data_IF_062043790967
#
_entry.id   IF_062043790967
#
_cell.length_a   1.000
_cell.length_b   1.000
_cell.length_c   1.000
_cell.angle_alpha   90.00
_cell.angle_beta   90.00
_cell.angle_gamma   90.00
#
_symmetry.space_group_name_H-M   'P 1'
#
loop_
_entity.id
_entity.type
_entity.pdbx_description
1 polymer ?
#
# COMPACT_ATOMS: atom_id res chain seq x y z
N UNK A 1 48.42 -37.90 -9.74
CA UNK A 1 48.36 -36.82 -9.11
C UNK A 1 47.68 -36.10 -9.82
N UNK A 2 46.87 -36.22 -11.15
CA UNK A 2 46.44 -35.35 -12.01
C UNK A 2 44.75 -35.46 -12.35
N UNK A 3 44.40 -36.38 -11.94
CA UNK A 3 42.83 -36.88 -11.51
C UNK A 3 42.05 -36.08 -10.47
N UNK A 4 42.40 -35.53 -9.14
CA UNK A 4 41.68 -35.19 -8.24
C UNK A 4 41.91 -33.14 -8.62
N UNK A 5 42.44 -32.70 -9.75
CA UNK A 5 42.08 -31.88 -10.15
C UNK A 5 40.94 -30.74 -10.74
N UNK A 6 40.36 -32.03 -12.21
CA UNK A 6 39.51 -31.60 -12.92
C UNK A 6 38.63 -31.67 -12.12
N UNK A 7 38.33 -32.29 -11.06
CA UNK A 7 36.66 -32.45 -10.27
C UNK A 7 36.76 -30.95 -9.30
N UNK A 8 37.42 -30.21 -9.22
CA UNK A 8 37.12 -28.99 -8.54
C UNK A 8 37.18 -27.89 -9.37
N UNK A 9 37.17 -28.15 -10.90
CA UNK A 9 36.85 -26.76 -11.77
C UNK A 9 35.24 -27.02 -12.22
N UNK A 10 34.30 -28.01 -12.14
CA UNK A 10 33.09 -28.55 -12.23
C UNK A 10 32.24 -28.01 -10.94
N UNK A 11 32.79 -27.68 -9.65
CA UNK A 11 31.79 -26.69 -8.96
C UNK A 11 31.92 -24.87 -8.95
N UNK A 12 32.52 -24.48 -9.66
CA UNK A 12 33.01 -23.14 -9.65
C UNK A 12 32.31 -22.40 -10.87
N UNK A 13 31.27 -22.80 -11.65
CA UNK A 13 31.23 -22.49 -12.67
C UNK A 13 29.44 -21.93 -12.90
N UNK A 14 28.77 -22.15 -12.21
CA UNK A 14 27.02 -22.06 -12.14
C UNK A 14 26.58 -20.93 -11.30
N UNK A 15 27.08 -20.32 -10.39
CA UNK A 15 26.19 -19.05 -9.61
C UNK A 15 25.79 -18.26 -10.74
N UNK A 16 24.47 -18.25 -11.78
CA UNK A 16 23.96 -17.20 -12.35
C UNK A 16 23.41 -16.56 -11.37
N UNK A 17 24.25 -15.14 -10.87
CA UNK A 17 23.63 -14.20 -10.07
C UNK A 17 22.32 -13.50 -10.46
N UNK A 18 21.13 -14.09 -9.91
CA UNK A 18 19.99 -13.65 -10.78
C UNK A 18 20.14 -11.93 -10.08
N UNK A 19 20.02 -10.99 -11.22
CA UNK A 19 20.17 -9.86 -10.55
C UNK A 19 18.85 -9.84 -9.46
N UNK A 20 19.31 -9.94 -8.17
CA UNK A 20 18.03 -9.65 -7.23
C UNK A 20 18.02 -7.95 -7.78
N UNK A 21 16.05 -8.00 -8.64
CA UNK A 21 15.97 -6.77 -8.85
C UNK A 21 15.31 -6.02 -7.01
N UNK A 22 16.80 -5.22 -6.88
CA UNK A 22 16.23 -4.36 -5.55
C UNK A 22 15.30 -3.48 -4.82
N UNK A 23 13.76 -4.03 -6.10
CA UNK A 23 12.67 -3.56 -5.63
C UNK A 23 12.29 -4.60 -4.49
N UNK A 24 12.85 -5.15 -3.55
CA UNK A 24 11.57 -5.35 -2.62
C UNK A 24 10.99 -4.62 -1.78
N UNK A 25 9.62 -4.64 -2.18
CA UNK A 25 8.56 -3.78 -1.18
C UNK A 25 8.09 -3.69 0.04
N UNK A 26 9.35 -4.58 0.72
CA UNK A 26 9.64 -4.85 2.07
C UNK A 26 10.46 -4.04 2.59
N UNK A 27 11.56 -3.22 2.14
CA UNK A 27 12.65 -2.13 2.29
C UNK A 27 12.29 -0.87 2.54
N UNK A 28 10.98 -0.59 2.28
CA UNK A 28 10.16 1.14 2.79
C UNK A 28 8.63 0.78 3.10
N UNK A 29 9.01 0.26 4.12
CA UNK A 29 7.67 -0.39 4.81
C UNK A 29 6.59 1.27 4.98
N UNK A 30 5.23 1.18 4.00
CA UNK A 30 4.38 1.94 4.02
C UNK A 30 4.74 3.42 3.20
N UNK A 31 5.96 3.51 2.51
CA UNK A 31 6.13 3.98 1.25
C UNK A 31 6.16 3.64 -0.03
N UNK A 32 5.18 4.56 -0.68
CA UNK A 32 4.91 4.35 -2.38
C UNK A 32 6.31 4.93 -2.69
N UNK A 33 7.23 4.41 -3.75
CA UNK A 33 8.65 4.97 -3.65
C UNK A 33 8.08 5.75 -5.16
N UNK A 34 6.91 5.21 -5.96
CA UNK A 34 6.80 6.32 -7.55
C UNK A 34 5.85 7.44 -7.08
N UNK A 35 5.52 7.56 -6.07
CA UNK A 35 4.84 8.93 -5.31
C UNK A 35 5.41 9.84 -4.62
N UNK A 36 5.67 11.43 -5.28
CA UNK A 36 6.34 12.28 -4.02
C UNK A 36 5.13 11.91 -2.55
N UNK A 37 6.62 11.52 -1.38
CA UNK A 37 5.73 11.83 0.12
C UNK A 37 5.23 10.15 0.15
N UNK A 38 5.32 9.30 -0.92
CA UNK A 38 4.19 8.02 -0.86
C UNK A 38 2.84 8.00 -0.96
N UNK A 39 2.78 9.41 -1.25
CA UNK A 39 0.96 9.92 -1.46
C UNK A 39 0.70 10.57 -2.46
N UNK A 40 1.50 10.90 -3.25
CA UNK A 40 1.61 12.33 -3.82
C UNK A 40 2.07 12.04 -5.33
N UNK A 41 0.97 12.21 -6.30
CA UNK A 41 1.56 12.31 -7.69
C UNK A 41 2.49 13.84 -7.85
N UNK A 42 3.71 13.45 -8.50
CA UNK A 42 4.52 14.70 -8.69
C UNK A 42 4.00 15.97 -8.52
N UNK A 43 4.11 16.92 -8.20
CA UNK A 43 3.76 17.87 -8.57
C UNK A 43 4.61 19.03 -9.93
N UNK A 44 3.64 19.49 -10.91
CA UNK A 44 4.26 20.84 -11.57
C UNK A 44 3.78 21.62 -10.95
N UNK A 45 4.84 22.93 -11.28
CA UNK A 45 4.67 24.60 -10.73
C UNK A 45 3.03 25.21 -11.39
N UNK A 46 2.58 24.40 -12.24
CA UNK A 46 1.60 25.21 -12.74
C UNK A 46 0.67 23.99 -12.52
N UNK A 47 0.53 23.37 -11.75
CA UNK A 47 -0.84 22.19 -11.39
C UNK A 47 -1.14 22.56 -9.80
N UNK A 48 -2.06 23.68 -9.97
CA UNK A 48 -2.98 24.63 -9.00
C UNK A 48 -4.38 24.12 -8.75
N UNK A 49 -4.76 23.33 -8.86
CA UNK A 49 -6.04 22.70 -8.91
C UNK A 49 -5.86 21.49 -8.71
N UNK A 50 -6.46 20.92 -7.61
CA UNK A 50 -6.92 19.14 -7.45
C UNK A 50 -7.97 19.00 -8.04
N UNK A 51 -9.04 19.80 -8.20
CA UNK A 51 -10.06 19.92 -9.41
C UNK A 51 -10.85 20.87 -9.96
N UNK A 52 -10.81 20.56 -11.68
CA UNK A 52 -11.10 22.38 -12.51
C UNK A 52 -12.50 21.54 -12.76
N UNK A 53 -12.98 20.75 -12.83
CA UNK A 53 -14.60 21.01 -13.30
C UNK A 53 -15.13 19.71 -12.46
N UNK A 54 -16.32 19.93 -11.73
CA UNK A 54 -17.78 18.94 -11.06
C UNK A 54 -17.38 17.63 -11.68
N UNK A 55 -17.23 17.51 -13.33
CA UNK A 55 -17.15 16.22 -13.53
C UNK A 55 -16.17 15.16 -13.27
N UNK A 56 -15.09 15.45 -13.02
CA UNK A 56 -14.37 15.38 -12.69
C UNK A 56 -14.05 14.60 -10.67
N UNK A 57 -15.33 15.56 -10.23
CA UNK A 57 -15.98 14.61 -9.21
C UNK A 57 -16.34 13.32 -9.19
N UNK A 58 -16.01 12.23 -7.75
CA UNK A 58 -16.62 11.04 -7.65
C UNK A 58 -18.32 11.19 -7.85
N UNK A 59 -19.09 9.95 -8.29
CA UNK A 59 -20.29 9.93 -8.40
C UNK A 59 -20.70 10.42 -6.73
N UNK A 60 -21.88 11.12 -6.78
CA UNK A 60 -22.33 10.88 -5.47
C UNK A 60 -21.58 11.88 -4.15
N UNK A 61 -20.28 12.20 -4.64
CA UNK A 61 -18.95 12.29 -3.96
C UNK A 61 -18.78 11.65 -2.74
N UNK A 62 -18.43 9.96 -3.72
CA UNK A 62 -18.36 8.93 -2.48
C UNK A 62 -17.26 8.69 -3.10
N UNK A 63 -15.87 8.02 -2.31
CA UNK A 63 -14.54 7.82 -3.00
C UNK A 63 -14.69 6.27 -2.85
N UNK A 64 -14.98 5.55 -3.99
CA UNK A 64 -14.68 4.21 -3.92
C UNK A 64 -13.09 3.69 -3.54
N UNK A 65 -12.65 2.72 -2.97
CA UNK A 65 -11.66 2.38 -2.50
C UNK A 65 -11.88 0.86 -2.70
N UNK A 66 -10.12 0.93 -3.59
CA UNK A 66 -9.48 -0.26 -4.26
C UNK A 66 -9.10 -1.11 -2.71
N UNK A 67 -9.39 -2.45 -2.38
CA UNK A 67 -8.41 -3.22 -1.47
C UNK A 67 -7.35 -3.70 -2.00
N UNK A 68 -6.17 -2.91 -2.24
CA UNK A 68 -4.89 -3.60 -2.17
C UNK A 68 -5.34 -5.12 -1.68
N UNK A 69 -4.41 -5.96 -2.18
CA UNK A 69 -4.25 -7.61 -2.01
C UNK A 69 -3.62 -7.24 -0.24
N UNK A 70 -2.96 -6.59 0.24
CA UNK A 70 -1.65 -6.21 0.79
C UNK A 70 -2.62 -5.12 2.23
N UNK A 71 -3.80 -4.89 2.04
CA UNK A 71 -5.19 -4.37 2.70
C UNK A 71 -6.38 -4.71 2.85
N UNK A 72 -6.24 -6.10 3.17
CA UNK A 72 -7.38 -6.42 3.59
C UNK A 72 -8.34 -5.50 4.39
N UNK A 73 -9.47 -5.67 4.82
CA UNK A 73 -10.43 -4.49 5.02
C UNK A 73 -10.17 -4.39 6.44
N UNK A 74 -9.19 -4.53 7.06
CA UNK A 74 -8.89 -4.23 8.51
C UNK A 74 -7.45 -3.26 8.63
N UNK A 75 -7.21 -2.65 7.87
CA UNK A 75 -5.89 -1.50 8.09
C UNK A 75 -6.80 -0.60 9.31
N UNK A 76 -6.15 -0.37 10.42
CA UNK A 76 -6.11 -0.19 11.50
C UNK A 76 -6.06 1.38 10.96
N UNK A 77 -5.30 2.48 10.09
CA UNK A 77 -5.40 3.33 9.60
C UNK A 77 -6.39 4.03 8.57
N UNK A 78 -7.30 3.15 8.04
CA UNK A 78 -7.96 3.52 7.49
C UNK A 78 -9.08 3.74 8.26
N UNK A 79 -9.96 4.95 7.88
CA UNK A 79 -11.20 5.90 8.22
C UNK A 79 -12.24 5.26 8.05
N UNK A 80 -13.78 5.49 8.57
CA UNK A 80 -14.65 4.16 8.53
C UNK A 80 -15.28 5.49 6.99
N UNK A 81 -16.82 4.73 6.63
CA UNK A 81 -17.41 5.30 5.82
C UNK A 81 -18.14 6.71 5.66
N UNK A 82 -18.18 7.34 7.05
CA UNK A 82 -19.02 8.29 7.72
C UNK A 82 -17.99 9.39 7.84
N UNK A 83 -16.80 9.35 7.78
CA UNK A 83 -15.78 10.01 8.20
C UNK A 83 -15.79 11.59 7.18
N UNK A 84 -16.01 12.70 7.87
CA UNK A 84 -16.05 13.84 7.21
C UNK A 84 -17.63 13.92 6.31
N UNK A 85 -18.33 12.79 6.44
CA UNK A 85 -19.90 13.15 6.23
C UNK A 85 -20.42 14.43 6.67
N UNK A 86 -21.22 15.25 5.73
CA UNK A 86 -21.88 17.00 5.96
C UNK A 86 -22.97 15.95 6.61
N UNK A 87 -23.37 14.81 6.66
CA UNK A 87 -24.85 14.46 7.24
C UNK A 87 -24.86 13.07 7.97
N UNK A 88 -23.98 12.69 8.57
CA UNK A 88 -23.70 11.53 9.13
C UNK A 88 -25.22 10.85 9.60
N UNK A 89 -26.01 11.61 10.24
CA UNK A 89 -27.48 10.96 11.04
C UNK A 89 -28.24 10.60 9.45
N UNK A 90 -28.14 10.93 8.29
CA UNK A 90 -28.47 10.42 7.25
C UNK A 90 -27.93 9.31 6.51
N UNK A 91 -26.51 8.65 7.25
CA UNK A 91 -26.12 7.54 7.05
C UNK A 91 -24.95 8.26 5.24
N UNK A 92 -25.21 9.12 4.89
CA UNK A 92 -24.28 9.92 3.37
C UNK A 92 -22.89 9.54 3.76
N UNK A 93 -22.53 8.50 3.04
CA UNK A 93 -21.41 7.84 3.05
C UNK A 93 -20.49 9.01 2.48
N UNK A 94 -18.66 9.02 2.53
CA UNK A 94 -18.02 9.74 2.13
C UNK A 94 -17.43 8.53 0.98
N UNK A 95 -16.83 7.35 1.62
CA UNK A 95 -16.13 6.61 1.33
C UNK A 95 -16.72 4.92 1.08
N UNK A 96 -16.31 4.12 0.47
CA UNK A 96 -16.83 2.88 0.21
C UNK A 96 -15.93 1.71 -0.32
N UNK A 97 -16.10 0.82 -0.49
CA UNK A 97 -15.28 -0.30 -0.83
C UNK A 97 -15.85 -0.41 -2.61
N UNK A 98 -14.93 -0.94 -3.43
CA UNK A 98 -15.11 -1.04 -4.98
C UNK A 98 -16.62 -1.75 -5.08
N UNK A 99 -16.82 -3.14 -4.42
CA UNK A 99 -18.19 -3.67 -4.01
C UNK A 99 -18.68 -3.24 -3.29
N UNK A 100 -19.00 -1.95 -3.13
CA UNK A 100 -20.21 -0.72 -2.26
C UNK A 100 -20.33 -1.07 -0.78
N UNK A 101 -19.21 -2.12 -0.61
CA UNK A 101 -19.27 -2.32 1.19
C UNK A 101 -19.09 -0.94 1.99
N UNK A 102 -19.60 -1.20 3.55
CA UNK A 102 -19.30 -0.57 4.21
C UNK A 102 -17.26 -0.37 5.30
N UNK A 103 -16.47 0.31 4.97
CA UNK A 103 -15.67 0.76 5.87
C UNK A 103 -15.51 1.04 7.42
N UNK A 104 -15.49 0.05 8.04
CA UNK A 104 -15.60 0.47 9.92
C UNK A 104 -14.08 1.39 9.84
N UNK A 105 -14.79 2.26 11.59
CA UNK A 105 -14.00 2.88 12.03
C UNK A 105 -12.53 2.24 12.67
N UNK A 106 -11.55 2.96 12.92
CA UNK A 106 -10.45 2.72 13.25
C UNK A 106 -10.88 2.42 14.79
N UNK A 107 -11.31 2.58 15.90
CA UNK A 107 -12.18 2.60 17.33
C UNK A 107 -12.90 1.26 16.94
N UNK A 108 -13.59 0.66 16.26
CA UNK A 108 -14.50 -0.21 16.24
C UNK A 108 -13.62 -1.31 15.10
N UNK A 109 -12.51 -1.23 15.04
CA UNK A 109 -11.75 -2.66 14.46
C UNK A 109 -10.53 -3.18 15.72
N UNK A 110 -10.44 -2.64 16.72
CA UNK A 110 -10.05 -3.60 18.21
C UNK A 110 -8.83 -3.44 18.24
N UNK A 111 -8.11 -4.15 17.16
CA UNK A 111 -7.04 -4.53 17.09
C UNK A 111 -6.25 -4.20 15.75
N UNK A 112 -5.22 -4.03 15.38
CA UNK A 112 -4.12 -4.11 14.51
C UNK A 112 -4.38 -5.18 13.47
N UNK A 113 -4.32 -4.88 12.15
CA UNK A 113 -4.34 -6.35 11.22
C UNK A 113 -3.20 -7.12 11.32
N UNK A 114 -2.89 -8.46 11.12
CA UNK A 114 -1.64 -9.09 10.88
C UNK A 114 -0.62 -8.26 9.98
N UNK A 115 -1.16 -7.91 8.62
CA UNK A 115 -0.33 -7.16 7.70
C UNK A 115 -0.23 -5.74 8.27
N UNK A 116 -0.51 -5.05 9.24
CA UNK A 116 -0.50 -3.89 9.35
C UNK A 116 0.78 -4.10 10.56
N UNK A 117 0.71 -5.42 11.85
CA UNK A 117 1.79 -5.73 12.70
C UNK A 117 2.82 -5.54 11.72
N UNK A 118 2.62 -6.53 10.90
CA UNK A 118 3.99 -6.87 9.92
C UNK A 118 5.05 -5.74 9.52
N UNK A 119 3.94 -4.44 8.89
CA UNK A 119 4.39 -3.45 8.23
C UNK A 119 5.33 -2.53 9.58
N UNK A 120 4.54 -3.01 11.03
CA UNK A 120 5.23 -1.88 11.80
C UNK A 120 6.67 -2.92 12.47
N UNK A 121 6.73 -3.74 12.17
CA UNK A 121 7.97 -4.78 12.49
C UNK A 121 9.17 -4.72 11.45
N UNK A 122 8.72 -4.53 10.40
CA UNK A 122 9.40 -3.99 9.15
C UNK A 122 10.03 -3.00 9.55
N UNK A 123 9.40 -1.59 9.79
CA UNK A 123 9.49 -0.29 9.86
C UNK A 123 10.48 -0.36 11.11
N UNK A 124 10.18 -0.79 12.47
CA UNK A 124 10.97 -0.70 13.59
C UNK A 124 12.48 -2.04 13.94
N UNK A 125 12.16 -2.53 12.41
CA UNK A 125 13.65 -4.12 12.71
C UNK A 125 13.04 -4.47 14.16
N UNK A 126 11.94 -4.58 14.11
CA UNK A 126 11.47 -5.56 15.25
C UNK A 126 11.90 -7.29 15.16
N UNK A 127 12.84 -7.89 15.67
CA UNK A 127 13.25 -9.57 15.50
C UNK A 127 11.90 -10.20 15.48
#
# INVERSE_FOLDING_TARGET
MASTLILFILFIGCSCGHPIDDYDPINFPMENPDLFGGDMLGFDSEDRSAVVDKRQLWERGVVPFVEDPGLNKTVIMLYGSLTFSKDWRAKLRTMETLDGGWLKDPMSKGKLSQKDIQRINMLYKCP
#
